data_IF_995483294199
#
_entry.id   IF_995483294199
#
_cell.length_a   1.000
_cell.length_b   1.000
_cell.length_c   1.000
_cell.angle_alpha   90.00
_cell.angle_beta   90.00
_cell.angle_gamma   90.00
#
_symmetry.space_group_name_H-M   'P 1'
#
loop_
_entity.id
_entity.type
_entity.pdbx_description
1 polymer ?
#
# COMPACT_ATOMS: atom_id res chain seq x y z
N UNK A 1 37.79 39.12 16.35
CA UNK A 1 38.13 40.19 15.42
C UNK A 1 37.52 40.13 14.04
N UNK A 2 36.49 40.95 13.75
CA UNK A 2 36.56 41.03 12.28
C UNK A 2 36.60 41.65 11.30
N UNK A 3 38.02 41.00 10.43
CA UNK A 3 38.38 41.61 9.49
C UNK A 3 37.64 42.17 7.88
N UNK A 4 37.29 43.58 8.54
CA UNK A 4 36.87 44.08 7.08
C UNK A 4 38.04 44.16 5.79
N UNK A 5 37.71 43.21 5.46
CA UNK A 5 38.58 42.89 4.12
C UNK A 5 38.07 43.72 2.93
N UNK A 6 38.43 44.73 2.17
CA UNK A 6 38.17 45.62 1.23
C UNK A 6 37.70 44.62 -0.13
N UNK A 7 36.12 45.05 -0.50
CA UNK A 7 35.75 44.14 -1.63
C UNK A 7 36.11 44.16 -2.73
N UNK A 8 37.58 44.03 -3.27
CA UNK A 8 37.87 44.64 -4.18
C UNK A 8 37.61 43.59 -5.59
N UNK A 9 36.61 44.57 -6.29
CA UNK A 9 35.68 43.74 -7.08
C UNK A 9 36.52 43.03 -8.52
N UNK A 10 37.39 41.90 -8.46
CA UNK A 10 38.57 41.39 -9.52
C UNK A 10 37.24 41.22 -10.61
N UNK A 11 37.30 41.30 -11.67
CA UNK A 11 36.54 40.51 -13.32
C UNK A 11 37.86 40.03 -13.45
N UNK A 12 37.66 39.02 -14.04
CA UNK A 12 38.12 37.54 -14.59
C UNK A 12 37.94 38.03 -16.55
N UNK A 13 38.92 38.37 -17.04
CA UNK A 13 39.25 38.57 -18.41
C UNK A 13 38.97 37.01 -18.93
N UNK A 14 38.95 37.41 -20.16
CA UNK A 14 38.65 35.75 -21.18
C UNK A 14 40.27 35.65 -21.53
N UNK A 15 40.73 34.26 -21.50
CA UNK A 15 42.16 34.20 -21.83
C UNK A 15 43.07 34.11 -21.14
N UNK A 16 42.60 35.14 -20.44
CA UNK A 16 43.88 35.78 -18.71
C UNK A 16 43.43 35.31 -17.00
N UNK A 17 44.87 34.68 -16.75
CA UNK A 17 44.53 34.23 -15.52
C UNK A 17 45.90 34.73 -14.52
N UNK A 18 45.25 34.88 -13.08
CA UNK A 18 46.32 35.26 -12.55
C UNK A 18 46.80 33.72 -11.91
N UNK A 19 48.04 34.00 -11.69
CA UNK A 19 48.71 32.88 -10.56
C UNK A 19 48.67 33.45 -9.15
N UNK A 20 48.17 32.48 -8.40
CA UNK A 20 48.39 32.58 -6.89
C UNK A 20 48.98 31.32 -6.04
N UNK A 21 50.54 32.21 -5.39
CA UNK A 21 51.44 31.06 -4.12
C UNK A 21 50.06 29.83 -4.07
N UNK A 22 50.62 28.65 -3.91
CA UNK A 22 49.80 27.92 -3.10
C UNK A 22 50.55 27.75 -1.96
N UNK A 23 49.57 27.50 -0.74
CA UNK A 23 49.30 26.95 0.31
C UNK A 23 50.44 25.43 0.55
N UNK A 24 51.51 25.82 1.39
CA UNK A 24 52.63 24.80 1.48
C UNK A 24 52.28 23.64 2.02
N UNK A 25 50.68 23.51 2.73
CA UNK A 25 49.94 22.39 3.46
C UNK A 25 49.42 21.03 2.10
N UNK A 26 50.24 20.65 1.51
CA UNK A 26 49.70 19.83 0.73
C UNK A 26 48.91 19.67 -0.26
N UNK A 27 48.84 20.77 -1.07
CA UNK A 27 47.78 21.15 -1.79
C UNK A 27 46.27 21.42 -1.91
N UNK A 28 45.34 21.38 -3.12
CA UNK A 28 43.98 21.66 -2.58
C UNK A 28 43.50 20.88 -1.57
N UNK A 29 43.59 19.71 -1.62
CA UNK A 29 42.68 18.60 -1.40
C UNK A 29 43.92 17.56 -1.01
N UNK A 30 44.52 17.50 0.64
CA UNK A 30 45.29 16.83 1.01
C UNK A 30 45.25 14.87 0.98
N UNK A 31 45.76 13.85 0.45
CA UNK A 31 45.32 12.83 0.42
C UNK A 31 45.60 11.81 1.49
N UNK A 32 46.30 12.66 3.11
CA UNK A 32 46.42 11.46 4.22
C UNK A 32 45.58 12.43 5.06
N UNK A 33 44.72 12.50 4.71
CA UNK A 33 43.70 13.02 5.61
C UNK A 33 43.54 14.97 5.73
N UNK A 34 42.44 14.96 6.87
CA UNK A 34 42.56 16.37 7.72
C UNK A 34 42.63 16.75 8.76
N UNK A 35 42.94 17.47 9.37
CA UNK A 35 42.39 17.79 10.97
C UNK A 35 41.16 18.42 10.87
N UNK A 36 40.61 18.05 12.47
CA UNK A 36 39.45 18.81 12.84
C UNK A 36 39.35 20.10 12.72
N UNK A 37 40.32 20.94 13.34
CA UNK A 37 40.04 22.10 13.11
C UNK A 37 40.19 22.76 11.50
N UNK A 38 41.17 22.13 10.70
CA UNK A 38 40.80 22.22 9.08
C UNK A 38 39.30 21.63 8.82
N UNK A 39 38.79 20.87 8.82
CA UNK A 39 37.31 20.20 8.34
C UNK A 39 36.57 20.89 9.19
N UNK A 40 36.48 21.72 10.34
CA UNK A 40 35.45 22.85 11.02
C UNK A 40 35.58 24.23 10.03
N UNK A 41 36.19 24.35 9.53
CA UNK A 41 36.28 25.30 8.43
C UNK A 41 35.75 25.18 6.86
N UNK A 42 35.80 23.89 6.40
CA UNK A 42 35.41 23.17 5.67
C UNK A 42 33.63 23.28 6.11
N UNK A 43 33.35 22.63 7.10
CA UNK A 43 31.92 22.59 7.40
C UNK A 43 30.94 24.00 7.73
N UNK A 44 31.52 24.74 8.45
CA UNK A 44 31.41 26.46 8.82
C UNK A 44 31.48 27.37 7.22
N UNK A 45 31.77 26.69 5.72
CA UNK A 45 31.77 27.47 4.74
C UNK A 45 31.08 28.40 4.67
N UNK A 46 32.10 29.73 4.24
CA UNK A 46 30.76 31.10 4.38
C UNK A 46 29.61 30.84 3.32
N UNK A 47 28.95 30.42 3.10
CA UNK A 47 27.85 30.69 2.70
C UNK A 47 26.75 31.78 2.60
N UNK A 48 25.62 32.67 1.94
CA UNK A 48 25.31 33.72 1.68
C UNK A 48 23.88 32.80 2.89
N UNK A 49 23.91 33.58 3.99
CA UNK A 49 22.85 34.07 5.35
C UNK A 49 21.78 33.48 4.90
N UNK A 50 21.22 34.44 4.00
CA UNK A 50 20.16 34.96 3.80
C UNK A 50 19.25 33.92 3.04
N UNK A 51 19.91 33.41 2.49
CA UNK A 51 19.53 31.39 1.90
C UNK A 51 20.02 30.75 2.11
N UNK A 52 20.75 30.18 3.64
CA UNK A 52 21.43 29.10 4.04
C UNK A 52 20.27 28.82 5.02
N UNK A 53 20.16 27.71 5.22
CA UNK A 53 19.17 26.90 6.39
C UNK A 53 20.46 26.26 7.37
N UNK A 54 20.52 26.61 9.03
CA UNK A 54 21.61 25.31 9.63
C UNK A 54 21.25 24.98 10.74
N UNK A 55 21.22 23.47 10.75
CA UNK A 55 20.89 22.52 11.77
C UNK A 55 21.71 22.16 12.45
N UNK A 56 21.89 21.93 13.88
CA UNK A 56 22.62 20.96 14.70
C UNK A 56 21.59 19.97 15.69
N UNK A 57 22.29 18.74 15.60
CA UNK A 57 21.56 17.71 16.71
C UNK A 57 22.51 16.87 17.45
N UNK A 58 22.01 17.20 18.33
CA UNK A 58 23.42 16.54 19.79
C UNK A 58 22.64 15.32 19.91
N UNK A 59 22.96 14.01 20.00
CA UNK A 59 22.90 12.93 20.13
C UNK A 59 23.31 12.47 21.86
N UNK A 60 24.62 12.86 21.99
CA UNK A 60 24.92 12.86 23.37
C UNK A 60 26.63 12.57 23.25
N UNK A 61 27.22 11.67 22.77
CA UNK A 61 28.38 11.28 22.10
C UNK A 61 29.04 11.91 21.24
N UNK A 62 27.82 12.14 20.16
CA UNK A 62 28.20 13.11 19.20
C UNK A 62 27.67 14.06 18.75
N UNK A 63 27.72 14.51 17.95
CA UNK A 63 26.85 15.86 17.27
C UNK A 63 26.97 16.07 15.59
N UNK A 64 25.48 15.86 14.92
CA UNK A 64 25.42 16.20 13.62
C UNK A 64 25.63 17.63 13.00
N UNK A 65 26.18 18.55 12.37
CA UNK A 65 26.32 19.82 11.53
C UNK A 65 25.23 19.56 10.13
N UNK A 66 24.21 19.97 9.81
CA UNK A 66 23.70 20.08 8.74
C UNK A 66 23.44 21.42 8.29
N UNK A 67 24.21 21.52 6.49
CA UNK A 67 23.84 23.51 6.20
C UNK A 67 23.56 23.21 4.84
N UNK A 68 22.47 23.66 4.43
CA UNK A 68 22.15 23.47 2.92
C UNK A 68 22.17 25.11 2.39
N UNK A 69 22.46 25.10 1.29
CA UNK A 69 22.39 26.96 0.73
C UNK A 69 21.71 26.39 -1.01
N UNK A 70 20.36 27.18 -0.59
CA UNK A 70 19.65 26.98 -2.04
C UNK A 70 19.76 28.56 -2.78
N UNK A 71 19.80 28.34 -3.98
CA UNK A 71 20.63 29.82 -4.79
C UNK A 71 18.97 30.42 -5.15
N UNK A 72 18.79 31.32 -5.03
CA UNK A 72 17.29 32.35 -5.07
C UNK A 72 17.23 32.36 -6.69
N UNK A 73 18.36 32.69 -7.33
CA UNK A 73 18.50 32.80 -9.00
C UNK A 73 17.54 30.98 -9.51
N UNK A 74 17.72 29.94 -8.73
CA UNK A 74 17.27 28.83 -9.32
C UNK A 74 16.23 28.27 -8.55
N UNK A 75 15.70 28.53 -7.65
CA UNK A 75 14.30 27.96 -6.82
C UNK A 75 13.00 28.14 -7.63
N UNK A 76 12.84 28.62 -8.35
CA UNK A 76 11.56 28.57 -9.62
C UNK A 76 12.05 27.55 -10.70
N UNK A 77 13.33 27.05 -10.48
CA UNK A 77 13.79 26.29 -11.67
C UNK A 77 13.82 24.79 -11.47
N UNK A 78 14.35 24.62 -10.33
CA UNK A 78 14.53 23.34 -9.26
C UNK A 78 13.22 22.38 -9.24
N UNK A 79 13.01 20.81 -9.15
CA UNK A 79 12.51 20.34 -9.06
C UNK A 79 12.11 19.92 -7.78
N UNK A 80 11.15 19.64 -7.34
CA UNK A 80 10.98 18.95 -5.48
C UNK A 80 11.99 17.99 -5.21
N UNK A 81 12.13 17.03 -5.66
CA UNK A 81 12.76 16.26 -5.44
C UNK A 81 14.53 16.64 -5.73
N UNK A 82 14.68 17.54 -6.15
CA UNK A 82 16.32 18.23 -6.18
C UNK A 82 16.40 19.62 -5.01
N UNK A 83 15.18 20.15 -4.88
CA UNK A 83 15.19 21.21 -3.34
C UNK A 83 14.15 20.57 -2.89
N UNK A 84 13.71 20.37 -1.93
CA UNK A 84 12.40 19.17 -1.16
C UNK A 84 12.32 20.86 -0.07
N UNK A 85 11.83 21.73 -0.73
CA UNK A 85 11.69 23.03 -0.07
C UNK A 85 9.79 22.57 0.73
N UNK A 86 9.63 22.41 1.77
CA UNK A 86 8.47 22.30 2.43
C UNK A 86 8.12 23.93 2.72
N UNK A 87 6.69 24.22 2.43
CA UNK A 87 6.34 25.63 2.75
C UNK A 87 4.99 25.47 3.72
N UNK A 88 4.54 24.40 4.36
CA UNK A 88 3.84 23.95 5.26
C UNK A 88 3.82 22.62 5.81
N UNK A 89 3.41 22.33 6.82
CA UNK A 89 3.42 20.84 7.65
C UNK A 89 3.30 19.66 7.03
N UNK A 90 1.50 19.86 5.90
CA UNK A 90 1.26 18.84 5.48
C UNK A 90 2.57 18.33 4.02
N UNK A 91 3.06 19.27 3.58
CA UNK A 91 4.41 19.47 2.65
C UNK A 91 5.35 18.83 3.31
N UNK A 92 5.81 19.75 4.80
CA UNK A 92 6.88 18.78 5.67
C UNK A 92 7.16 17.31 6.05
N UNK A 93 5.73 17.23 6.59
CA UNK A 93 5.68 15.59 7.19
C UNK A 93 5.70 14.67 5.65
N UNK A 94 4.51 14.99 4.33
CA UNK A 94 4.98 14.22 3.50
C UNK A 94 6.50 14.21 2.58
N UNK A 95 7.14 15.12 2.68
CA UNK A 95 8.47 15.09 2.06
C UNK A 95 9.57 14.26 3.26
N UNK A 96 9.32 14.15 4.43
CA UNK A 96 9.78 13.65 5.13
C UNK A 96 9.87 12.21 5.21
N UNK A 97 8.10 11.86 5.02
CA UNK A 97 8.19 10.51 4.07
C UNK A 97 8.52 9.97 3.48
N UNK A 98 8.67 10.65 2.21
CA UNK A 98 9.34 10.30 0.57
C UNK A 98 10.82 9.83 0.73
N UNK A 99 11.51 11.08 1.41
CA UNK A 99 12.89 11.19 1.54
C UNK A 99 13.22 10.02 2.44
N UNK A 100 12.69 9.38 3.33
CA UNK A 100 13.05 8.47 4.59
C UNK A 100 12.45 6.97 3.88
N UNK A 101 11.46 7.05 3.09
CA UNK A 101 11.04 6.05 2.28
C UNK A 101 12.72 5.57 0.83
N UNK A 102 12.80 6.84 0.16
CA UNK A 102 13.93 6.77 -0.67
C UNK A 102 15.42 6.17 0.25
N UNK A 103 15.69 6.70 1.60
CA UNK A 103 16.98 6.37 2.04
C UNK A 103 17.04 4.86 3.17
N UNK A 104 15.48 4.48 3.18
CA UNK A 104 15.27 3.14 3.87
C UNK A 104 15.37 2.10 2.62
N UNK A 105 14.84 2.63 1.84
CA UNK A 105 14.93 1.73 0.40
C UNK A 105 16.25 1.45 0.21
N UNK A 106 16.98 2.31 -0.02
CA UNK A 106 18.53 2.70 -0.21
C UNK A 106 19.67 1.47 0.57
N UNK A 107 18.97 2.05 1.94
CA UNK A 107 19.87 1.38 3.01
C UNK A 107 19.48 -0.55 3.17
N UNK A 108 18.60 -0.58 2.88
CA UNK A 108 18.07 -2.06 2.96
C UNK A 108 18.78 -2.58 1.88
N UNK A 109 18.07 -2.30 -0.19
CA UNK A 109 18.69 -2.66 -0.90
C UNK A 109 19.93 -2.90 -1.16
N UNK A 110 21.06 -2.46 -0.45
CA UNK A 110 22.60 -2.64 -0.33
C UNK A 110 22.68 -4.03 0.67
N UNK A 111 22.06 -4.56 1.53
CA UNK A 111 22.62 -5.24 1.90
C UNK A 111 22.02 -6.83 1.65
N UNK A 112 21.38 -6.93 0.42
CA UNK A 112 20.84 -7.83 0.03
C UNK A 112 21.08 -7.79 -1.90
N UNK A 113 22.32 -7.06 -1.95
CA UNK A 113 22.25 -6.08 -3.21
C UNK A 113 24.48 -6.57 -3.66
N UNK A 114 24.75 -5.75 -4.36
CA UNK A 114 26.26 -5.84 -4.50
C UNK A 114 27.56 -5.51 -3.62
N UNK A 115 26.65 -5.38 -2.65
CA UNK A 115 27.52 -5.04 -1.41
C UNK A 115 27.27 -5.48 0.08
N UNK A 116 26.21 -6.35 -0.29
CA UNK A 116 25.76 -7.82 0.95
C UNK A 116 26.81 -8.82 1.00
N UNK A 117 26.46 -9.63 2.13
CA UNK A 117 27.25 -10.63 2.49
C UNK A 117 26.98 -12.05 1.18
N UNK A 118 28.02 -12.88 0.50
CA UNK A 118 27.63 -14.05 -0.37
C UNK A 118 26.13 -14.61 -0.37
N UNK A 119 25.95 -15.32 1.15
CA UNK A 119 24.70 -15.98 1.63
C UNK A 119 23.59 -15.52 1.32
N UNK A 120 23.66 -13.92 1.41
CA UNK A 120 22.34 -13.18 1.45
C UNK A 120 21.71 -12.71 -0.02
N UNK A 121 22.51 -12.91 -0.49
CA UNK A 121 22.52 -12.77 -2.57
C UNK A 121 21.48 -14.04 -3.36
N UNK A 122 20.30 -14.23 -2.95
CA UNK A 122 19.75 -15.30 -3.97
C UNK A 122 18.85 -14.30 -5.03
N UNK A 123 19.42 -14.86 -6.41
CA UNK A 123 19.29 -14.48 -7.80
C UNK A 123 18.06 -15.12 -7.84
N UNK A 124 17.17 -14.30 -8.72
CA UNK A 124 15.89 -14.97 -9.58
C UNK A 124 16.03 -15.12 -11.34
N UNK A 125 16.01 -16.49 -11.73
CA UNK A 125 16.09 -16.96 -13.04
C UNK A 125 14.30 -16.68 -13.70
N UNK A 126 14.48 -15.67 -14.55
CA UNK A 126 13.28 -15.96 -15.65
C UNK A 126 13.76 -16.48 -16.90
N UNK A 127 12.99 -17.64 -17.72
CA UNK A 127 13.25 -17.22 -19.23
C UNK A 127 11.66 -17.79 -19.53
N UNK A 128 11.34 -16.66 -20.74
CA UNK A 128 9.97 -16.65 -21.00
C UNK A 128 10.20 -16.79 -22.69
N UNK A 129 9.41 -17.63 -23.67
CA UNK A 129 9.30 -17.67 -24.75
C UNK A 129 8.71 -16.11 -25.53
N UNK A 130 9.11 -16.30 -26.86
CA UNK A 130 8.71 -15.35 -27.42
C UNK A 130 7.45 -15.26 -28.18
N UNK A 131 7.29 -16.97 -28.65
CA UNK A 131 6.37 -17.13 -29.69
C UNK A 131 5.07 -17.31 -28.82
N UNK A 132 5.09 -17.98 -27.76
CA UNK A 132 3.76 -18.69 -26.63
C UNK A 132 3.43 -18.13 -25.53
N UNK A 133 4.58 -16.84 -25.35
CA UNK A 133 4.91 -15.96 -24.07
C UNK A 133 4.64 -17.05 -22.60
N UNK A 134 4.82 -18.16 -23.39
CA UNK A 134 5.09 -19.53 -21.93
C UNK A 134 6.31 -18.76 -21.07
N UNK A 135 6.37 -19.13 -20.06
CA UNK A 135 7.44 -18.70 -18.79
C UNK A 135 8.00 -19.93 -18.66
N UNK A 136 8.83 -20.51 -19.12
CA UNK A 136 9.70 -21.44 -19.53
C UNK A 136 10.32 -22.10 -17.79
N UNK A 137 10.75 -20.67 -17.50
CA UNK A 137 11.20 -20.91 -16.22
C UNK A 137 11.23 -19.75 -14.96
N UNK A 138 11.16 -19.94 -13.91
CA UNK A 138 10.88 -18.74 -13.08
C UNK A 138 11.27 -19.58 -11.68
N UNK A 139 12.44 -19.57 -11.18
CA UNK A 139 12.96 -20.33 -9.95
C UNK A 139 14.38 -19.24 -9.20
N UNK A 140 14.30 -19.35 -8.09
CA UNK A 140 15.44 -18.79 -7.51
C UNK A 140 16.48 -19.75 -7.76
N UNK A 141 17.54 -19.39 -7.64
CA UNK A 141 18.92 -20.05 -7.89
C UNK A 141 19.44 -20.02 -6.25
N UNK A 142 19.50 -21.02 -5.60
CA UNK A 142 19.93 -21.94 -4.40
C UNK A 142 21.16 -21.98 -4.65
N UNK A 143 21.61 -21.82 -3.60
CA UNK A 143 23.29 -22.62 -2.87
C UNK A 143 22.30 -24.17 -2.36
N UNK A 144 23.66 -24.53 -1.62
CA UNK A 144 23.22 -26.16 -1.27
C UNK A 144 22.66 -26.44 -0.25
N UNK A 145 22.81 -25.62 0.65
CA UNK A 145 21.89 -25.61 2.08
C UNK A 145 20.57 -24.95 1.92
N UNK A 146 20.19 -24.57 0.81
CA UNK A 146 18.93 -24.17 0.87
C UNK A 146 18.05 -25.22 -0.23
N UNK A 147 18.76 -25.87 -1.29
CA UNK A 147 18.01 -27.07 -1.64
C UNK A 147 18.39 -27.78 -0.76
N UNK A 148 18.74 -28.42 0.23
CA UNK A 148 18.92 -29.57 1.34
C UNK A 148 17.70 -29.33 2.31
N UNK A 149 17.36 -27.93 2.47
CA UNK A 149 15.95 -27.63 3.53
C UNK A 149 14.83 -27.68 2.70
N UNK A 150 14.75 -27.04 1.28
CA UNK A 150 13.62 -27.40 0.49
C UNK A 150 13.18 -29.07 0.05
N UNK A 151 14.64 -29.72 0.13
CA UNK A 151 14.59 -31.36 0.22
C UNK A 151 13.96 -32.02 1.25
N UNK A 152 14.66 -31.23 2.70
CA UNK A 152 13.63 -32.19 4.03
C UNK A 152 11.85 -31.65 4.22
N UNK A 153 11.74 -30.61 3.98
CA UNK A 153 10.31 -30.03 3.77
C UNK A 153 9.38 -30.42 2.75
N UNK A 154 10.23 -31.05 1.44
CA UNK A 154 9.22 -31.82 0.79
C UNK A 154 8.72 -33.29 0.90
N UNK A 155 10.15 -33.53 1.53
CA UNK A 155 9.75 -35.16 2.53
C UNK A 155 8.55 -35.09 3.29
N UNK A 156 9.05 -34.22 4.52
CA UNK A 156 7.94 -34.09 5.05
C UNK A 156 6.82 -34.37 4.95
N UNK A 157 6.09 -33.09 4.32
CA UNK A 157 5.19 -33.02 3.58
C UNK A 157 4.12 -34.36 2.79
N UNK A 158 5.47 -34.82 1.85
CA UNK A 158 5.11 -36.13 1.00
C UNK A 158 4.44 -36.94 2.05
N UNK A 159 5.20 -37.38 2.83
CA UNK A 159 5.31 -38.76 3.74
C UNK A 159 3.61 -38.26 4.80
N UNK A 160 3.57 -36.72 5.08
CA UNK A 160 2.41 -36.41 5.98
C UNK A 160 1.30 -36.56 5.03
N UNK A 161 1.21 -36.57 4.06
CA UNK A 161 -0.06 -36.37 2.67
C UNK A 161 0.06 -37.80 2.13
N UNK A 162 0.97 -38.49 1.61
CA UNK A 162 0.85 -39.72 1.19
C UNK A 162 0.09 -40.45 2.34
N UNK A 163 0.14 -40.88 3.35
CA UNK A 163 -0.02 -41.36 4.78
C UNK A 163 -1.29 -40.76 4.96
N UNK A 164 -2.33 -40.06 3.84
CA UNK A 164 -3.88 -39.07 4.37
C UNK A 164 -4.21 -39.32 3.46
N UNK A 165 -3.83 -39.75 2.18
CA UNK A 165 -4.50 -39.02 0.31
C UNK A 165 -3.58 -39.97 -0.14
N UNK A 166 -4.57 -41.39 -0.39
CA UNK A 166 -3.66 -42.12 -1.49
C UNK A 166 -4.36 -41.96 -2.36
N UNK A 167 -3.79 -41.09 -3.26
CA UNK A 167 -4.11 -41.17 -5.11
C UNK A 167 -3.92 -40.00 -5.23
N UNK A 168 -3.52 -39.17 -4.66
CA UNK A 168 -2.78 -37.62 -5.32
C UNK A 168 -1.35 -37.76 -6.11
N UNK A 169 -1.04 -36.74 -7.41
CA UNK A 169 -0.16 -37.10 -7.99
C UNK A 169 1.19 -36.70 -7.55
N UNK A 170 2.02 -37.50 -8.10
CA UNK A 170 3.71 -37.94 -7.62
C UNK A 170 4.06 -36.91 -7.84
N UNK A 171 4.04 -35.95 -8.76
CA UNK A 171 4.69 -34.94 -8.83
C UNK A 171 4.57 -33.32 -8.24
N UNK A 172 3.97 -33.71 -7.67
CA UNK A 172 3.10 -32.39 -6.91
C UNK A 172 3.85 -31.90 -5.75
N UNK A 173 4.79 -30.62 -5.82
CA UNK A 173 5.13 -29.72 -4.31
C UNK A 173 4.06 -29.14 -3.70
N UNK A 174 3.93 -29.58 -2.25
CA UNK A 174 3.23 -28.84 -1.14
C UNK A 174 3.66 -27.84 -0.59
N UNK A 175 3.14 -26.45 -0.68
CA UNK A 175 3.32 -25.25 0.27
C UNK A 175 4.39 -24.58 -0.92
N UNK A 176 4.93 -24.89 -1.93
CA UNK A 176 6.38 -24.76 -2.83
C UNK A 176 6.37 -23.07 -2.69
N UNK A 177 5.73 -22.25 -2.62
CA UNK A 177 6.08 -20.49 -2.76
C UNK A 177 6.47 -20.52 -1.58
N UNK A 178 5.98 -21.32 -0.14
CA UNK A 178 5.73 -20.83 1.11
C UNK A 178 7.09 -21.25 1.39
N UNK A 179 7.45 -22.67 1.16
CA UNK A 179 8.92 -23.22 1.17
C UNK A 179 10.07 -22.24 0.75
N UNK A 180 10.07 -21.56 -0.40
CA UNK A 180 10.59 -21.38 -1.47
C UNK A 180 10.91 -19.85 -0.79
N UNK A 181 10.63 -18.87 -0.26
CA UNK A 181 10.42 -17.85 0.57
C UNK A 181 11.29 -18.28 1.54
N UNK A 182 11.06 -19.28 2.62
CA UNK A 182 11.09 -19.71 3.67
C UNK A 182 12.65 -20.46 3.55
N UNK A 183 13.05 -20.55 2.21
CA UNK A 183 14.40 -21.35 2.12
C UNK A 183 15.42 -20.26 1.68
N UNK A 184 15.23 -19.10 1.42
CA UNK A 184 15.49 -17.71 1.18
C UNK A 184 16.09 -17.17 2.46
N UNK A 185 15.18 -17.18 3.47
CA UNK A 185 15.30 -16.83 4.54
C UNK A 185 15.91 -17.61 5.33
N UNK A 186 15.91 -18.62 5.61
CA UNK A 186 17.04 -19.83 6.51
C UNK A 186 18.16 -19.65 6.20
N UNK A 187 18.52 -19.39 4.74
CA UNK A 187 19.92 -20.00 4.56
C UNK A 187 21.01 -17.34 4.43
N UNK A 188 20.10 -16.62 5.13
CA UNK A 188 20.31 -15.73 4.80
C UNK A 188 21.53 -15.32 6.23
N UNK A 189 22.52 -15.29 6.23
CA UNK A 189 23.25 -14.78 7.43
C UNK A 189 23.44 -13.60 7.93
N UNK A 190 22.72 -12.77 7.39
CA UNK A 190 22.54 -11.27 8.74
C UNK A 190 21.34 -10.94 8.65
N UNK A 191 20.45 -10.86 10.05
CA UNK A 191 19.49 -10.68 10.45
C UNK A 191 18.61 -9.22 9.23
N UNK A 192 19.67 -8.26 9.19
CA UNK A 192 19.25 -7.31 8.31
C UNK A 192 18.66 -7.83 6.89
N UNK A 193 19.53 -8.48 6.20
CA UNK A 193 19.45 -9.22 4.74
C UNK A 193 17.71 -9.99 5.31
N UNK A 194 17.42 -10.46 5.65
CA UNK A 194 16.71 -11.34 6.46
C UNK A 194 15.36 -10.61 6.35
N UNK A 195 15.44 -9.53 7.33
CA UNK A 195 14.45 -8.67 7.32
C UNK A 195 14.10 -7.80 5.32
N UNK A 196 14.91 -7.50 4.96
CA UNK A 196 15.05 -7.11 3.40
C UNK A 196 14.06 -8.20 2.44
N UNK A 197 14.24 -9.11 2.67
CA UNK A 197 13.34 -10.58 2.33
C UNK A 197 12.27 -10.81 2.72
N UNK A 198 11.94 -10.40 4.32
CA UNK A 198 10.78 -9.97 4.89
C UNK A 198 9.74 -9.30 3.78
N UNK A 199 10.39 -7.99 4.06
CA UNK A 199 9.93 -6.87 3.12
C UNK A 199 9.16 -6.90 1.49
N UNK A 200 9.80 -7.96 0.73
CA UNK A 200 9.67 -8.31 -0.44
C UNK A 200 8.81 -9.55 -0.18
N UNK A 201 8.36 -9.97 0.69
CA UNK A 201 7.48 -11.05 1.06
C UNK A 201 6.18 -10.64 1.62
N UNK A 202 5.48 -10.19 0.99
CA UNK A 202 4.23 -9.37 1.55
C UNK A 202 4.62 -8.03 2.48
N UNK A 203 5.81 -7.20 2.82
CA UNK A 203 5.99 -6.73 3.87
C UNK A 203 5.82 -7.14 5.13
N UNK A 204 6.34 -7.85 5.57
CA UNK A 204 6.41 -8.47 6.43
C UNK A 204 7.51 -8.33 7.53
N UNK A 205 8.11 -7.44 7.37
CA UNK A 205 9.91 -7.20 8.02
C UNK A 205 8.53 -5.94 9.45
N UNK A 206 9.81 -6.43 10.15
CA UNK A 206 9.41 -5.81 11.54
C UNK A 206 9.55 -4.52 11.54
N UNK A 207 10.09 -3.63 10.68
CA UNK A 207 9.85 -2.42 10.49
C UNK A 207 8.50 -1.56 10.36
N UNK A 208 7.40 -2.42 8.76
CA UNK A 208 6.34 -2.01 8.69
C UNK A 208 5.22 -3.13 10.01
N UNK A 209 5.65 -3.97 10.42
CA UNK A 209 4.76 -4.83 11.08
C UNK A 209 4.55 -3.72 12.57
N UNK A 210 5.96 -2.70 12.97
CA UNK A 210 5.60 -2.15 13.63
C UNK A 210 4.77 -0.57 13.27
N UNK A 211 4.91 -0.06 12.30
CA UNK A 211 4.30 1.03 12.10
C UNK A 211 2.85 0.54 11.93
N UNK A 212 2.25 -0.69 11.67
CA UNK A 212 0.46 -1.44 11.94
C UNK A 212 0.35 -1.29 13.02
N UNK A 213 1.19 -1.67 13.59
CA UNK A 213 0.77 -1.27 15.41
C UNK A 213 0.91 -0.27 16.27
N UNK A 214 1.45 0.95 15.32
CA UNK A 214 0.81 2.20 16.30
C UNK A 214 -0.10 2.68 15.41
N UNK A 215 -0.51 2.08 14.26
CA UNK A 215 -1.64 2.58 13.77
C UNK A 215 -2.78 1.82 14.37
N UNK A 216 -2.83 0.57 14.59
CA UNK A 216 -3.69 -0.19 15.63
C UNK A 216 -4.14 0.32 16.82
N UNK A 217 -2.73 0.98 17.67
CA UNK A 217 -3.01 1.84 18.69
C UNK A 217 -3.54 3.46 18.70
N UNK A 218 -3.26 3.86 17.93
CA UNK A 218 -3.42 4.78 17.52
C UNK A 218 -5.34 4.52 16.82
N UNK A 219 -5.72 3.59 16.28
CA UNK A 219 -7.44 3.44 16.05
C UNK A 219 -7.79 3.50 17.61
N UNK A 220 -7.44 2.57 18.49
CA UNK A 220 -8.03 1.91 19.73
C UNK A 220 -8.01 3.57 20.87
N UNK A 221 -6.61 4.32 20.62
CA UNK A 221 -6.36 5.41 21.29
C UNK A 221 -7.92 6.47 21.03
N UNK A 222 -8.41 6.58 19.60
CA UNK A 222 -9.34 7.47 18.77
C UNK A 222 -10.31 6.70 19.40
N UNK A 223 -10.82 5.41 19.39
CA UNK A 223 -11.68 4.88 20.06
C UNK A 223 -12.22 5.29 21.41
N UNK A 224 -11.34 5.23 22.10
CA UNK A 224 -11.36 5.64 23.86
C UNK A 224 -11.80 6.86 24.19
N UNK A 225 -11.34 7.93 22.63
CA UNK A 225 -11.34 9.42 23.00
C UNK A 225 -13.17 9.35 22.40
N UNK A 226 -13.62 8.96 21.49
CA UNK A 226 -14.52 9.24 20.52
C UNK A 226 -15.83 8.42 22.10
N UNK A 227 -15.79 7.55 22.63
CA UNK A 227 -16.28 6.81 23.75
C UNK A 227 -16.45 7.47 25.02
N UNK A 228 -15.69 8.31 25.57
CA UNK A 228 -15.64 9.62 26.49
C UNK A 228 -16.22 10.27 25.94
N UNK A 229 -16.26 11.19 24.40
CA UNK A 229 -16.67 12.37 23.85
C UNK A 229 -18.45 12.03 23.92
N UNK A 230 -18.70 10.61 23.54
CA UNK A 230 -20.15 10.66 23.28
C UNK A 230 -20.63 10.48 24.40
N UNK A 231 -20.29 9.35 25.36
CA UNK A 231 -20.99 9.01 26.53
C UNK A 231 -20.70 10.71 27.49
N UNK A 232 -19.82 11.78 27.36
CA UNK A 232 -20.39 12.68 28.21
C UNK A 232 -20.65 13.78 27.57
N UNK A 233 -21.13 13.81 26.75
CA UNK A 233 -22.53 14.37 25.84
C UNK A 233 -23.58 13.62 25.65
N UNK A 234 -23.91 12.51 26.02
CA UNK A 234 -25.27 12.09 27.18
C UNK A 234 -25.44 12.18 28.21
N UNK A 235 -24.33 12.50 29.39
CA UNK A 235 -24.12 12.68 30.07
C UNK A 235 -24.67 14.37 30.72
N UNK A 236 -24.01 15.05 29.78
CA UNK A 236 -24.13 16.44 29.36
C UNK A 236 -25.50 17.52 29.13
N UNK A 237 -25.90 16.71 28.28
CA UNK A 237 -27.34 16.62 27.58
C UNK A 237 -28.39 16.21 28.53
N UNK A 238 -28.69 17.53 29.72
CA UNK A 238 -29.68 17.08 30.73
C UNK A 238 -30.98 16.44 30.60
N UNK A 239 -31.14 14.84 29.62
CA UNK A 239 -32.36 14.45 29.08
C UNK A 239 -32.48 13.19 28.74
N UNK A 240 -32.06 12.39 29.56
CA UNK A 240 -32.74 10.72 30.12
C UNK A 240 -33.87 10.51 29.26
N UNK A 241 -34.19 10.68 27.37
CA UNK A 241 -35.03 10.75 27.08
C UNK A 241 -34.77 10.19 25.78
N UNK A 242 -33.79 10.14 25.09
CA UNK A 242 -33.62 9.64 23.63
C UNK A 242 -33.68 7.98 23.41
N UNK A 243 -32.49 7.29 24.81
CA UNK A 243 -31.79 5.87 24.54
C UNK A 243 -33.08 5.12 25.35
N UNK A 244 -34.00 5.48 26.06
CA UNK A 244 -34.71 4.87 27.10
C UNK A 244 -36.43 4.89 26.56
N UNK A 245 -36.66 5.30 25.55
CA UNK A 245 -37.67 5.25 24.45
C UNK A 245 -37.84 3.77 24.25
N UNK A 246 -36.64 3.35 23.70
CA UNK A 246 -37.25 1.76 23.35
C UNK A 246 -37.28 1.01 24.76
N UNK A 247 -36.83 1.07 25.92
CA UNK A 247 -37.17 0.26 26.96
C UNK A 247 -38.55 1.14 27.57
N UNK A 248 -39.85 1.37 27.15
CA UNK A 248 -40.78 1.95 27.71
C UNK A 248 -41.70 2.33 27.28
N UNK A 249 -42.40 1.06 25.80
CA UNK A 249 -43.07 1.21 24.68
C UNK A 249 -43.81 0.13 24.70
N UNK A 250 -45.07 -0.54 24.67
CA UNK A 250 -45.88 -1.48 24.67
C UNK A 250 -45.67 -1.88 23.07
N UNK A 251 -44.57 -2.31 22.53
CA UNK A 251 -45.01 -2.42 21.00
C UNK A 251 -43.57 -3.28 20.16
N UNK A 252 -43.10 -4.63 20.53
CA UNK A 252 -42.12 -5.68 20.16
C UNK A 252 -40.89 -5.57 19.72
N UNK A 253 -40.23 -5.91 19.17
CA UNK A 253 -38.56 -6.29 18.32
C UNK A 253 -38.60 -5.34 17.55
N UNK A 254 -37.90 -4.32 17.23
CA UNK A 254 -38.20 -3.54 16.52
C UNK A 254 -36.77 -3.75 15.66
N UNK A 255 -36.47 -3.63 14.12
CA UNK A 255 -34.86 -4.28 13.55
C UNK A 255 -34.31 -2.65 14.00
N UNK A 256 -33.30 -2.65 13.92
CA UNK A 256 -31.70 -1.56 13.83
C UNK A 256 -31.66 -0.72 12.47
N UNK A 257 -32.62 -1.49 11.65
CA UNK A 257 -32.78 -1.07 10.20
C UNK A 257 -33.63 -0.43 10.38
N UNK A 258 -34.64 -0.75 11.07
CA UNK A 258 -36.26 0.43 11.15
C UNK A 258 -35.54 1.48 11.47
N UNK A 259 -34.89 1.27 12.41
CA UNK A 259 -34.51 3.06 12.92
C UNK A 259 -33.16 3.49 12.14
N UNK A 260 -32.56 3.28 11.30
CA UNK A 260 -32.02 3.41 10.35
C UNK A 260 -32.41 4.62 9.51
N UNK A 261 -33.84 3.32 8.74
CA UNK A 261 -34.57 4.76 8.25
C UNK A 261 -35.86 5.75 8.83
N UNK A 262 -36.64 4.62 9.22
CA UNK A 262 -36.90 6.10 10.49
C UNK A 262 -36.09 7.24 10.72
N UNK A 263 -34.82 7.56 10.51
CA UNK A 263 -33.59 8.43 10.60
C UNK A 263 -33.61 9.49 9.02
N UNK A 264 -33.77 8.34 7.85
CA UNK A 264 -33.34 8.49 6.48
C UNK A 264 -34.67 9.62 6.55
N UNK A 265 -35.67 8.96 6.38
CA UNK A 265 -37.16 9.44 6.06
C UNK A 265 -37.26 10.64 6.70
N UNK A 266 -36.85 11.34 7.95
CA UNK A 266 -36.79 12.28 8.85
C UNK A 266 -35.89 13.51 8.43
N UNK A 267 -34.84 13.42 7.07
CA UNK A 267 -34.08 14.32 6.66
C UNK A 267 -35.00 15.09 5.80
N UNK A 268 -34.83 16.61 5.28
CA UNK A 268 -35.36 17.53 4.76
C UNK A 268 -34.96 17.07 3.20
N UNK A 269 -34.91 16.76 2.14
CA UNK A 269 -34.66 16.64 1.28
C UNK A 269 -33.99 17.58 0.19
N UNK A 270 -33.04 16.79 -0.06
CA UNK A 270 -31.45 17.82 -0.20
C UNK A 270 -32.04 18.71 -1.47
N UNK A 271 -32.88 18.42 -2.51
CA UNK A 271 -33.51 18.86 -3.28
C UNK A 271 -35.06 19.26 -3.63
N UNK A 272 -34.90 20.71 -3.94
CA UNK A 272 -36.62 20.94 -4.04
C UNK A 272 -37.35 20.11 -5.24
N UNK A 273 -38.55 19.60 -5.25
CA UNK A 273 -38.78 19.27 -5.92
C UNK A 273 -38.89 20.42 -7.28
N UNK A 274 -39.28 20.08 -8.31
CA UNK A 274 -39.87 20.91 -9.62
C UNK A 274 -41.01 21.51 -9.84
N UNK A 275 -41.18 23.07 -8.93
CA UNK A 275 -42.32 23.62 -9.55
C UNK A 275 -43.25 23.31 -10.40
N UNK A 276 -44.45 22.75 -10.55
CA UNK A 276 -45.74 22.80 -11.38
C UNK A 276 -45.93 24.40 -12.05
N UNK A 277 -45.57 24.13 -13.28
CA UNK A 277 -46.33 25.70 -14.15
C UNK A 277 -47.43 25.37 -14.28
N UNK A 278 -48.34 26.32 -14.62
CA UNK A 278 -49.93 26.14 -14.93
C UNK A 278 -49.86 25.96 -16.46
N UNK A 279 -50.51 24.77 -16.71
CA UNK A 279 -50.93 25.23 -18.48
C UNK A 279 -52.55 25.17 -18.85
N UNK A 280 -53.09 25.77 -19.92
CA UNK A 280 -54.31 26.06 -19.60
C UNK A 280 -53.85 25.73 -20.64
N UNK A 281 -55.20 25.24 -21.36
CA UNK A 281 -55.65 24.49 -22.99
C UNK A 281 -55.65 25.99 -23.99
N UNK A 282 -55.74 25.25 -25.24
CA UNK A 282 -56.25 24.38 -26.03
C UNK A 282 -55.99 24.29 -27.64
N UNK A 283 -55.52 22.79 -28.22
CA UNK A 283 -56.36 22.34 -29.82
C UNK A 283 -55.80 23.46 -30.82
N UNK A 284 -55.11 22.22 -31.84
CA UNK A 284 -55.08 21.30 -32.40
C UNK A 284 -53.33 20.88 -33.18
N UNK A 285 -52.98 19.76 -33.51
CA UNK A 285 -53.57 18.84 -34.30
C UNK A 285 -52.18 18.16 -34.51
N UNK A 286 -52.22 16.38 -34.98
CA UNK A 286 -53.56 15.41 -34.56
C UNK A 286 -52.36 13.97 -35.72
N UNK A 287 -52.86 13.09 -35.70
CA UNK A 287 -51.91 11.65 -35.92
C UNK A 287 -51.12 11.20 -35.23
N UNK A 288 -50.82 10.27 -34.70
CA UNK A 288 -51.38 8.64 -34.73
C UNK A 288 -51.03 8.14 -33.38
N UNK A 289 -52.01 7.25 -32.62
CA UNK A 289 -51.68 6.13 -31.76
C UNK A 289 -53.19 4.71 -31.85
N UNK A 290 -52.61 4.33 -30.52
CA UNK A 290 -51.53 3.31 -30.22
C UNK A 290 -51.40 2.40 -30.35
N UNK A 291 -51.22 1.04 -30.12
CA UNK A 291 -51.85 0.43 -28.59
C UNK A 291 -51.05 -0.40 -27.57
N UNK A 292 -50.91 0.26 -26.46
CA UNK A 292 -51.22 -0.60 -24.86
C UNK A 292 -50.17 -1.65 -24.42
N UNK A 293 -49.04 -1.61 -23.58
CA UNK A 293 -48.68 -2.80 -22.49
C UNK A 293 -48.47 -4.15 -22.88
N UNK A 294 -47.62 -4.86 -22.74
CA UNK A 294 -46.80 -5.74 -21.94
C UNK A 294 -45.80 -5.48 -21.46
N UNK A 295 -45.41 -6.23 -20.38
CA UNK A 295 -43.77 -6.50 -19.77
C UNK A 295 -42.66 -7.54 -20.30
N UNK A 296 -41.83 -7.72 -20.45
CA UNK A 296 -40.63 -8.68 -19.71
C UNK A 296 -39.44 -7.96 -20.23
N UNK A 297 -38.71 -8.85 -19.29
CA UNK A 297 -36.95 -8.45 -18.68
C UNK A 297 -36.30 -9.35 -20.15
N UNK A 298 -35.51 -8.97 -20.53
CA UNK A 298 -34.35 -9.90 -19.91
C UNK A 298 -32.75 -9.80 -20.90
N UNK A 299 -31.60 -9.15 -20.26
CA UNK A 299 -30.25 -8.82 -20.89
C UNK A 299 -29.41 -9.24 -19.39
N UNK A 300 -28.39 -10.02 -19.47
CA UNK A 300 -27.51 -10.88 -18.61
C UNK A 300 -26.27 -9.62 -18.48
N UNK A 301 -26.20 -9.14 -17.41
CA UNK A 301 -24.82 -8.46 -16.99
C UNK A 301 -24.37 -9.88 -15.53
N UNK A 302 -23.14 -9.31 -15.25
CA UNK A 302 -22.48 -10.87 -14.42
C UNK A 302 -22.39 -10.22 -13.17
N UNK A 303 -23.00 -11.79 -12.63
CA UNK A 303 -22.77 -11.04 -10.95
C UNK A 303 -21.83 -10.80 -10.38
N UNK A 304 -22.08 -9.55 -9.78
CA UNK A 304 -21.22 -8.76 -8.61
C UNK A 304 -21.45 -9.75 -7.30
N UNK A 305 -20.95 -9.75 -6.82
CA UNK A 305 -20.33 -10.77 -5.37
C UNK A 305 -21.01 -9.64 -4.41
N UNK A 306 -22.63 -10.40 -4.10
CA UNK A 306 -23.42 -9.66 -3.40
C UNK A 306 -22.62 -10.88 -2.16
N UNK A 307 -22.26 -9.85 -1.23
CA UNK A 307 -22.14 -9.86 0.22
C UNK A 307 -22.96 -10.43 0.75
N UNK A 308 -22.67 -11.59 1.13
CA UNK A 308 -23.60 -13.13 1.94
C UNK A 308 -22.94 -12.60 3.15
N UNK A 309 -24.16 -12.53 4.23
CA UNK A 309 -23.99 -12.56 5.55
C UNK A 309 -23.89 -13.99 5.66
N UNK A 310 -22.31 -13.95 7.06
CA UNK A 310 -21.91 -15.08 7.50
C UNK A 310 -23.24 -16.32 7.69
N UNK A 311 -23.49 -17.55 7.27
CA UNK A 311 -24.10 -18.40 8.12
C UNK A 311 -24.54 -18.15 9.75
N UNK A 312 -25.34 -18.58 10.67
CA UNK A 312 -25.62 -18.22 11.88
C UNK A 312 -24.63 -19.67 12.72
N UNK A 313 -23.53 -19.05 13.38
CA UNK A 313 -22.76 -19.69 14.23
C UNK A 313 -23.41 -19.76 15.55
N UNK A 314 -23.21 -20.56 16.69
CA UNK A 314 -24.37 -20.67 17.70
C UNK A 314 -23.78 -19.77 18.47
N UNK A 315 -24.36 -18.95 19.63
CA UNK A 315 -23.75 -17.87 20.41
C UNK A 315 -23.18 -18.61 21.58
N UNK A 316 -21.92 -18.40 21.51
CA UNK A 316 -21.06 -18.71 22.35
C UNK A 316 -19.64 -17.65 23.04
N UNK A 317 -19.57 -16.53 23.95
CA UNK A 317 -18.83 -16.01 24.28
C UNK A 317 -17.47 -15.99 23.53
N UNK A 318 -17.94 -15.19 21.59
CA UNK A 318 -16.83 -14.90 20.87
C UNK A 318 -16.96 -13.12 20.63
N UNK A 319 -18.68 -13.31 20.47
CA UNK A 319 -19.00 -11.68 19.99
C UNK A 319 -18.83 -10.18 20.53
N UNK A 320 -18.21 -10.16 21.82
CA UNK A 320 -17.79 -9.00 22.56
C UNK A 320 -16.59 -8.35 21.38
N UNK A 321 -15.50 -9.17 21.54
CA UNK A 321 -14.27 -8.96 21.14
C UNK A 321 -14.43 -8.22 19.69
N UNK A 322 -15.23 -8.83 18.92
CA UNK A 322 -14.94 -9.23 17.13
C UNK A 322 -16.03 -7.51 16.95
N UNK A 323 -17.40 -6.74 17.68
CA UNK A 323 -17.98 -5.76 18.24
C UNK A 323 -17.00 -4.71 18.62
N UNK A 324 -16.08 -4.75 19.21
CA UNK A 324 -14.93 -3.62 20.10
C UNK A 324 -14.18 -3.29 18.93
N UNK A 325 -13.33 -4.39 18.31
CA UNK A 325 -12.48 -3.92 17.26
C UNK A 325 -13.26 -3.31 16.07
N UNK A 326 -14.25 -3.88 15.43
CA UNK A 326 -14.69 -3.38 14.67
C UNK A 326 -15.41 -1.31 15.17
N UNK A 327 -15.75 -1.26 16.03
CA UNK A 327 -15.66 0.16 16.75
C UNK A 327 -14.07 0.97 16.60
N UNK A 328 -13.48 0.28 16.73
CA UNK A 328 -11.79 0.64 16.84
C UNK A 328 -11.78 1.18 15.37
N UNK A 329 -11.55 -0.12 14.31
CA UNK A 329 -11.51 0.24 12.97
C UNK A 329 -12.40 1.39 12.77
N UNK A 330 -13.56 1.67 12.93
CA UNK A 330 -14.26 2.52 12.46
C UNK A 330 -14.27 3.79 13.14
N UNK A 331 -13.15 4.19 14.58
CA UNK A 331 -13.10 5.40 15.16
C UNK A 331 -12.19 6.51 14.67
N UNK A 332 -11.76 6.43 13.73
CA UNK A 332 -11.18 7.61 13.15
C UNK A 332 -12.54 8.32 12.13
N UNK A 333 -13.30 7.33 11.64
CA UNK A 333 -14.39 8.14 10.33
C UNK A 333 -15.32 9.03 11.65
N UNK A 334 -15.75 8.52 13.06
CA UNK A 334 -16.40 8.99 14.34
C UNK A 334 -15.81 10.08 14.40
N UNK A 335 -14.47 9.85 14.61
CA UNK A 335 -13.88 11.27 14.91
C UNK A 335 -13.54 12.54 14.21
N UNK A 336 -13.52 12.35 13.08
CA UNK A 336 -13.76 12.98 11.72
C UNK A 336 -14.63 13.81 11.81
N UNK A 337 -15.85 12.74 11.68
CA UNK A 337 -17.50 13.52 11.83
C UNK A 337 -17.51 14.35 12.48
N UNK A 338 -17.40 14.07 13.85
CA UNK A 338 -17.37 14.62 15.07
C UNK A 338 -16.79 16.05 15.58
N UNK A 339 -15.56 16.35 14.75
CA UNK A 339 -14.84 17.67 14.04
C UNK A 339 -15.63 18.35 13.38
N UNK A 340 -16.12 17.41 12.82
CA UNK A 340 -16.68 18.47 11.18
C UNK A 340 -18.00 18.73 11.71
N UNK A 341 -18.54 18.14 12.60
CA UNK A 341 -20.41 18.92 12.74
C UNK A 341 -19.88 19.95 14.08
N UNK A 342 -19.09 19.83 14.32
CA UNK A 342 -18.54 20.97 15.48
C UNK A 342 -17.74 22.54 14.55
N UNK A 343 -17.73 22.06 13.52
CA UNK A 343 -16.64 23.48 12.56
C UNK A 343 -15.50 22.63 13.53
N UNK A 344 -14.77 21.93 14.37
CA UNK A 344 -13.33 21.68 14.34
C UNK A 344 -12.53 21.72 13.52
N UNK A 345 -13.15 21.05 12.24
CA UNK A 345 -12.96 20.95 10.72
C UNK A 345 -13.24 20.95 10.16
N UNK A 346 -12.89 21.70 8.79
CA UNK A 346 -13.48 21.78 7.33
C UNK A 346 -14.00 20.21 6.47
N UNK A 347 -13.44 19.09 7.03
CA UNK A 347 -13.40 18.22 6.13
C UNK A 347 -13.98 16.81 7.24
N UNK A 348 -14.87 16.08 6.66
CA UNK A 348 -14.93 14.99 7.40
C UNK A 348 -14.54 13.77 6.54
N UNK A 349 -14.13 12.54 6.86
CA UNK A 349 -13.20 11.48 6.31
C UNK A 349 -13.98 10.56 5.72
N UNK A 350 -13.94 9.76 4.14
CA UNK A 350 -15.10 8.89 3.50
C UNK A 350 -13.51 7.77 3.84
N UNK A 351 -12.75 7.95 4.24
CA UNK A 351 -11.75 6.54 3.91
C UNK A 351 -12.38 5.26 4.89
N UNK A 352 -12.32 4.42 4.01
CA UNK A 352 -13.02 2.85 4.77
C UNK A 352 -11.70 2.03 4.26
N UNK A 353 -10.16 2.31 4.11
CA UNK A 353 -9.08 1.40 4.57
C UNK A 353 -8.66 1.10 6.10
N UNK A 354 -9.42 1.80 6.82
CA UNK A 354 -8.97 1.57 8.07
C UNK A 354 -9.88 0.12 8.75
N UNK A 355 -11.02 -0.30 7.90
CA UNK A 355 -12.23 -1.15 8.30
C UNK A 355 -11.24 -3.05 7.92
N UNK A 356 -11.10 -3.33 9.34
CA UNK A 356 -10.68 -4.82 9.25
C UNK A 356 -8.72 -4.47 9.62
N UNK A 357 -8.55 -3.28 10.49
CA UNK A 357 -7.32 -2.76 10.34
C UNK A 357 -6.58 -3.31 11.32
N UNK A 358 -7.25 -4.09 12.34
CA UNK A 358 -7.42 -4.96 13.68
C UNK A 358 -7.38 -6.11 13.21
N UNK A 359 -7.95 -6.79 12.53
CA UNK A 359 -8.31 -8.28 11.70
C UNK A 359 -6.69 -8.64 10.81
N UNK A 360 -6.67 -7.54 10.25
CA UNK A 360 -5.27 -8.03 9.02
C UNK A 360 -4.24 -7.67 9.36
N UNK A 361 -3.88 -6.88 10.92
CA UNK A 361 -2.62 -6.72 11.73
C UNK A 361 -2.15 -7.76 11.73
N UNK A 362 -3.34 -8.66 12.95
CA UNK A 362 -3.39 -9.82 13.38
C UNK A 362 -3.48 -11.25 12.60
N UNK A 363 -3.64 -11.46 11.24
CA UNK A 363 -2.91 -12.41 10.36
C UNK A 363 -1.44 -11.87 10.00
N UNK A 364 -1.14 -10.66 9.55
CA UNK A 364 0.22 -10.48 8.80
C UNK A 364 1.09 -10.99 10.75
N UNK A 365 0.60 -10.85 11.41
CA UNK A 365 1.83 -11.34 12.60
C UNK A 365 1.57 -12.93 12.85
N UNK A 366 0.59 -13.35 12.75
CA UNK A 366 0.19 -14.93 12.32
C UNK A 366 1.21 -15.34 11.18
N UNK A 367 1.31 -14.93 9.80
CA UNK A 367 1.90 -15.21 8.75
C UNK A 367 3.21 -14.84 9.32
N UNK A 368 3.84 -13.73 9.91
CA UNK A 368 5.22 -13.50 10.60
C UNK A 368 5.75 -14.67 11.27
N UNK A 369 5.06 -14.80 12.46
CA UNK A 369 4.91 -16.16 13.18
C UNK A 369 5.59 -17.57 12.55
N UNK A 370 4.46 -18.19 11.45
CA UNK A 370 4.72 -18.87 10.69
C UNK A 370 6.02 -18.86 9.77
N UNK A 371 6.45 -18.26 9.53
CA UNK A 371 7.29 -18.26 8.24
C UNK A 371 8.87 -18.69 9.21
N UNK A 372 9.04 -17.61 10.37
CA UNK A 372 9.96 -18.17 11.18
C UNK A 372 9.95 -19.44 12.10
N UNK A 373 9.01 -19.86 12.22
CA UNK A 373 8.82 -21.47 12.67
C UNK A 373 8.98 -22.57 11.58
N UNK A 374 9.19 -21.97 9.80
CA UNK A 374 9.17 -22.81 8.89
C UNK A 374 10.61 -22.36 8.98
N UNK A 375 11.23 -21.23 8.75
CA UNK A 375 12.65 -20.97 8.46
C UNK A 375 13.60 -21.39 9.49
N UNK A 376 12.90 -21.64 10.84
CA UNK A 376 14.33 -22.88 12.11
C UNK A 376 13.61 -23.88 11.89
N UNK A 377 13.01 -24.27 10.86
CA UNK A 377 12.84 -26.11 10.62
C UNK A 377 11.87 -26.69 11.63
N UNK A 378 10.92 -25.79 12.64
CA UNK A 378 9.87 -26.57 13.49
C UNK A 378 8.37 -26.32 12.98
N UNK A 379 8.29 -26.71 11.38
CA UNK A 379 7.17 -27.02 10.76
C UNK A 379 6.72 -28.47 11.22
N UNK A 380 7.32 -29.16 11.76
CA UNK A 380 6.82 -30.35 12.44
C UNK A 380 5.73 -30.40 13.31
N UNK A 381 5.65 -29.42 14.11
CA UNK A 381 4.45 -29.27 14.62
C UNK A 381 3.22 -28.00 15.07
N UNK A 382 3.23 -28.00 13.44
CA UNK A 382 1.92 -26.90 12.85
C UNK A 382 0.60 -27.36 12.93
N UNK A 383 -0.17 -26.56 14.03
CA UNK A 383 -1.44 -26.64 14.78
C UNK A 383 -2.62 -26.16 13.52
N UNK A 384 -3.54 -26.65 13.83
CA UNK A 384 -4.85 -26.51 12.44
C UNK A 384 -4.99 -25.19 11.71
N UNK A 385 -4.77 -24.13 12.77
CA UNK A 385 -4.65 -22.54 12.03
C UNK A 385 -3.33 -22.25 11.12
N UNK A 386 -1.99 -22.72 11.65
CA UNK A 386 -0.98 -22.54 10.66
C UNK A 386 -1.48 -23.28 9.84
N UNK A 387 -1.90 -24.35 9.87
CA UNK A 387 -1.84 -24.72 8.27
C UNK A 387 -3.16 -24.22 7.34
N UNK A 388 -4.09 -23.84 7.98
CA UNK A 388 -5.02 -22.67 7.46
C UNK A 388 -4.08 -21.36 6.67
N UNK A 389 -3.61 -21.05 7.24
CA UNK A 389 -2.50 -19.78 7.00
C UNK A 389 -1.67 -20.05 5.80
N UNK A 390 -1.16 -21.02 5.93
CA UNK A 390 -0.10 -21.47 5.14
C UNK A 390 -0.34 -21.95 3.88
N UNK A 391 -2.00 -21.76 3.81
CA UNK A 391 -2.49 -22.78 2.52
C UNK A 391 -2.92 -21.01 1.87
N UNK A 392 -3.49 -20.40 2.64
CA UNK A 392 -3.59 -18.89 2.36
C UNK A 392 -1.80 -18.08 1.39
N UNK A 393 -1.17 -18.05 2.99
CA UNK A 393 0.10 -17.45 2.40
C UNK A 393 0.70 -17.84 1.09
N UNK A 394 0.85 -18.99 1.23
CA UNK A 394 1.56 -19.89 -0.54
C UNK A 394 0.92 -19.81 -1.31
N UNK A 395 -0.44 -19.11 -1.43
CA UNK A 395 -1.37 -18.84 -2.55
C UNK A 395 -0.67 -17.31 -3.04
N UNK A 396 -0.14 -16.23 -1.41
CA UNK A 396 -0.48 -14.93 -1.67
C UNK A 396 1.31 -15.11 -2.12
N UNK A 397 2.48 -15.61 -1.40
CA UNK A 397 3.48 -15.74 -2.10
C UNK A 397 3.52 -16.10 -3.67
N UNK A 398 2.59 -17.10 -3.72
CA UNK A 398 3.05 -17.25 -5.52
C UNK A 398 2.52 -16.31 -6.31
N UNK A 399 1.78 -15.27 -6.13
CA UNK A 399 1.00 -14.41 -6.88
C UNK A 399 2.36 -12.88 -6.93
N UNK A 400 2.81 -12.93 -5.67
CA UNK A 400 3.98 -12.06 -5.24
C UNK A 400 5.01 -12.12 -6.58
N UNK A 401 5.52 -13.25 -6.51
CA UNK A 401 6.85 -13.62 -7.15
C UNK A 401 6.80 -13.50 -9.16
N UNK A 402 5.54 -13.82 -9.14
CA UNK A 402 5.08 -13.34 -10.41
C UNK A 402 4.99 -12.15 -11.13
N UNK A 403 4.78 -11.18 -10.12
CA UNK A 403 4.21 -9.08 -10.47
C UNK A 403 5.24 -8.51 -11.94
N UNK A 404 6.24 -8.96 -11.40
CA UNK A 404 7.25 -8.67 -12.71
C UNK A 404 6.99 -9.25 -13.71
N UNK A 405 6.80 -10.29 -13.85
CA UNK A 405 6.53 -11.64 -15.06
C UNK A 405 5.69 -10.98 -15.47
N UNK A 406 4.46 -10.93 -15.44
CA UNK A 406 2.96 -10.04 -15.60
C UNK A 406 3.16 -9.04 -16.74
N UNK A 407 3.81 -8.08 -15.73
CA UNK A 407 4.23 -6.78 -16.40
C UNK A 407 4.80 -7.17 -17.91
N UNK A 408 6.00 -8.66 -17.65
CA UNK A 408 7.06 -8.87 -19.15
C UNK A 408 6.06 -9.46 -20.13
N UNK A 409 4.77 -9.85 -19.34
CA UNK A 409 3.54 -10.59 -20.32
C UNK A 409 2.81 -9.67 -20.98
N UNK A 410 2.29 -9.04 -20.71
CA UNK A 410 1.65 -7.01 -20.67
C UNK A 410 2.45 -6.39 -21.27
N UNK A 411 4.00 -6.58 -21.93
CA UNK A 411 4.80 -5.59 -22.60
C UNK A 411 4.55 -7.23 -23.88
N UNK A 412 4.67 -7.94 -23.73
CA UNK A 412 5.14 -8.93 -25.45
C UNK A 412 3.61 -8.82 -25.08
N UNK A 413 2.63 -9.10 -24.82
CA UNK A 413 1.15 -8.96 -25.42
C UNK A 413 0.69 -7.40 -26.76
N UNK A 414 1.38 -6.46 -25.89
CA UNK A 414 1.40 -4.94 -26.82
C UNK A 414 1.89 -5.34 -28.19
N UNK A 415 3.09 -5.74 -27.59
CA UNK A 415 4.30 -5.86 -28.82
C UNK A 415 3.31 -6.68 -29.91
N UNK A 416 2.57 -8.28 -29.90
CA UNK A 416 2.09 -9.53 -30.26
C UNK A 416 0.95 -8.31 -30.87
N UNK A 417 0.10 -7.26 -30.33
CA UNK A 417 -0.43 -6.69 -30.85
C UNK A 417 -0.66 -5.77 -31.88
N UNK A 418 0.94 -5.11 -31.96
CA UNK A 418 1.18 -3.76 -33.08
C UNK A 418 2.04 -4.71 -34.12
N UNK A 419 1.75 -6.02 -33.96
CA UNK A 419 2.51 -6.98 -35.02
C UNK A 419 1.51 -7.87 -35.95
N UNK A 420 -0.24 -6.67 -35.59
CA UNK A 420 -0.95 -7.78 -36.36
C UNK A 420 -1.33 -7.31 -37.71
N UNK A 421 -2.11 -7.77 -38.59
CA UNK A 421 -2.68 -6.92 -39.99
C UNK A 421 -2.83 -5.61 -39.94
N UNK A 422 -2.39 -4.77 -40.13
CA UNK A 422 -3.33 -3.47 -40.22
C UNK A 422 -4.20 -3.19 -41.26
N UNK A 423 -5.44 -3.01 -40.81
CA UNK A 423 -6.64 -2.97 -41.55
C UNK A 423 -8.10 -3.59 -40.90
N UNK A 424 -8.67 -3.66 -41.65
CA UNK A 424 -9.63 -4.32 -41.02
C UNK A 424 -9.57 -5.79 -41.61
N UNK A 425 -9.31 -7.18 -40.54
CA UNK A 425 -8.22 -8.47 -40.58
C UNK A 425 -8.75 -9.26 -42.25
N UNK A 426 -7.89 -9.60 -43.21
CA UNK A 426 -8.40 -10.16 -43.93
C UNK A 426 -9.02 -11.10 -44.38
N UNK A 427 -10.03 -11.43 -45.31
CA UNK A 427 -11.41 -12.27 -45.42
C UNK A 427 -10.93 -13.44 -45.44
N UNK A 428 -10.12 -14.23 -45.75
CA UNK A 428 -9.63 -15.31 -45.33
C UNK A 428 -10.01 -15.77 -43.70
N UNK A 429 -9.53 -15.08 -42.97
CA UNK A 429 -9.85 -15.07 -40.99
C UNK A 429 -11.08 -14.44 -40.18
N UNK A 430 -11.90 -14.37 -40.86
CA UNK A 430 -13.11 -14.20 -40.61
C UNK A 430 -14.51 -14.93 -40.16
N UNK A 431 -14.72 -15.42 -39.48
CA UNK A 431 -16.20 -16.12 -39.15
C UNK A 431 -17.11 -15.09 -39.03
N UNK A 432 -17.24 -13.73 -38.64
CA UNK A 432 -17.86 -12.82 -38.94
C UNK A 432 -18.21 -11.20 -39.91
N UNK A 433 -18.92 -11.35 -40.79
CA UNK A 433 -18.89 -10.27 -41.48
C UNK A 433 -18.32 -8.88 -40.88
N UNK A 434 -18.20 -7.84 -41.94
CA UNK A 434 -17.45 -6.55 -41.71
C UNK A 434 -18.54 -5.87 -40.68
N UNK A 435 -19.63 -5.70 -40.93
CA UNK A 435 -20.87 -4.54 -41.12
C UNK A 435 -21.89 -4.84 -40.35
N UNK A 436 -21.86 -6.52 -39.75
CA UNK A 436 -22.86 -6.35 -38.72
C UNK A 436 -22.45 -7.37 -37.76
N UNK A 437 -23.22 -7.14 -36.13
CA UNK A 437 -22.95 -7.70 -35.44
C UNK A 437 -22.68 -9.88 -35.45
N UNK A 438 -21.80 -10.75 -34.74
CA UNK A 438 -22.01 -11.38 -34.74
C UNK A 438 -23.45 -12.13 -34.46
N UNK A 439 -23.98 -11.41 -33.73
CA UNK A 439 -25.53 -11.78 -32.92
C UNK A 439 -26.89 -11.30 -33.43
N UNK A 440 -26.60 -10.83 -34.83
CA UNK A 440 -27.35 -9.52 -35.65
C UNK A 440 -28.43 -10.84 -36.34
N UNK A 441 -29.67 -10.36 -36.07
CA UNK A 441 -30.82 -11.43 -36.52
C UNK A 441 -30.72 -11.94 -37.78
N UNK A 442 -30.30 -10.33 -38.70
CA UNK A 442 -30.41 -10.66 -40.16
C UNK A 442 -29.12 -10.88 -40.77
N UNK A 443 -28.20 -11.45 -39.68
CA UNK A 443 -26.55 -11.93 -40.18
C UNK A 443 -26.19 -12.64 -41.27
N UNK A 444 -27.24 -13.02 -42.21
CA UNK A 444 -27.08 -14.30 -43.20
C UNK A 444 -27.88 -13.63 -44.46
N UNK A 445 -27.60 -12.97 -44.91
CA UNK A 445 -28.24 -12.35 -46.56
C UNK A 445 -27.76 -12.60 -47.28
#
# INVERSE_FOLDING_TARGET
MLRRVPLCLARRKHGQTAWSPNNTSSGAAPTNGITAQEALQIAYRPMPLASTVEYEEDFGPNMMIHREFVSSKHRTRMTSDISALAYSDVELTRARQQLAGVMNRERRGALVGSGGEAGDRVLFNSDVDETTREVKSARFLFNEQRMQFCDRFQTFFRERIERRAAGAAEDSHYFFSLMEACAVLHGCDTVGAREVYYHRFLGLDLDTLETEAAAVRACAADAAEVRTRLTREEAGAGGGALVRTAAGATGGPRSAMDAVQDIIDALPPLFPPPRAAEVVEASESGSDAPPAHARTSSAEEPPFATVTPPPSVPESSGTSATAEHFFEDAAPLYKAYLAHARGESPVGSYDLTTLGLHVTHAERRRWRSLMDKIAAENYHELTAAELEDAHVLNGQLHTVKFFDLKVGDTVREIMQLLERETGSSASGDRDVPVEMSPTHPERRV
#
